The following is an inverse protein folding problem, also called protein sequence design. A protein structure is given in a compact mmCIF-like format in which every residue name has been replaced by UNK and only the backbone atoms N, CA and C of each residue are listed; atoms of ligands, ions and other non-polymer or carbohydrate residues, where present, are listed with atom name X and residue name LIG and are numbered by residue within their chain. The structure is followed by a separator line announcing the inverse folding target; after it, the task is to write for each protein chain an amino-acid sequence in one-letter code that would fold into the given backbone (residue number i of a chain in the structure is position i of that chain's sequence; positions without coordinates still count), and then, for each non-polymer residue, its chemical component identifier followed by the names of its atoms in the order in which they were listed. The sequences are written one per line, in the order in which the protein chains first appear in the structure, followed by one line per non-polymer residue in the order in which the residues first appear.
data_IF_382201558514
#
_entry.id   IF_382201558514
#
_cell.length_a   1.000
_cell.length_b   1.000
_cell.length_c   1.000
_cell.angle_alpha   90.00
_cell.angle_beta   90.00
_cell.angle_gamma   90.00
#
_symmetry.space_group_name_H-M   'P 1'
#
loop_
_entity.id
_entity.type
_entity.pdbx_description
1 polymer ?
#
# COMPACT_ATOMS: atom_id res chain seq x y z
N UNK A 1 -18.56 -11.75 18.12
CA UNK A 1 -18.08 -12.64 17.09
C UNK A 1 -18.46 -12.13 15.79
N UNK A 2 -17.08 -12.01 15.53
CA UNK A 2 -17.18 -11.75 13.79
C UNK A 2 -18.04 -12.43 12.88
N UNK A 3 -19.07 -11.45 12.23
CA UNK A 3 -19.41 -12.64 11.15
C UNK A 3 -18.76 -12.06 9.58
N UNK A 4 -17.80 -12.93 9.16
CA UNK A 4 -18.05 -12.67 7.45
C UNK A 4 -18.95 -12.74 6.67
N UNK A 5 -18.86 -12.31 5.65
CA UNK A 5 -19.60 -12.43 4.21
C UNK A 5 -19.71 -14.14 3.91
N UNK A 6 -21.27 -14.51 3.31
CA UNK A 6 -21.27 -15.68 2.90
C UNK A 6 -20.95 -16.82 4.04
N UNK A 7 -21.40 -16.37 5.28
CA UNK A 7 -20.79 -17.37 6.45
C UNK A 7 -19.59 -17.91 6.04
N UNK A 8 -18.67 -16.95 5.94
CA UNK A 8 -17.47 -17.66 6.14
C UNK A 8 -16.66 -17.56 7.26
N UNK A 9 -15.57 -18.68 7.50
CA UNK A 9 -14.77 -18.74 9.13
C UNK A 9 -13.91 -17.76 9.13
N UNK A 10 -13.18 -17.68 8.34
CA UNK A 10 -12.48 -16.16 7.78
C UNK A 10 -12.16 -16.08 7.03
N UNK A 11 -11.45 -15.17 6.82
CA UNK A 11 -10.95 -13.80 5.79
C UNK A 11 -9.53 -13.86 5.77
N UNK A 12 -8.89 -14.22 5.01
CA UNK A 12 -7.43 -14.30 4.50
C UNK A 12 -7.47 -12.56 3.36
N UNK A 13 -6.63 -11.80 3.73
CA UNK A 13 -5.99 -10.97 2.58
C UNK A 13 -5.03 -11.07 2.34
N UNK A 14 -4.86 -11.14 1.11
CA UNK A 14 -3.32 -11.08 0.63
C UNK A 14 -2.75 -9.70 0.36
N UNK A 15 -1.84 -9.10 0.60
CA UNK A 15 -0.95 -8.07 0.12
C UNK A 15 0.42 -7.69 0.12
N UNK A 16 0.82 -7.39 -0.49
CA UNK A 16 2.51 -6.86 -1.30
C UNK A 16 2.59 -5.39 -1.26
N UNK A 17 3.56 -5.17 0.13
CA UNK A 17 4.23 -3.48 -0.10
C UNK A 17 5.77 -3.53 -1.22
N UNK A 18 5.77 -3.01 -2.53
CA UNK A 18 6.30 -3.26 -3.56
C UNK A 18 7.20 -1.92 -3.35
N UNK A 19 7.83 -1.59 -2.35
CA UNK A 19 8.87 -0.40 -1.99
C UNK A 19 10.28 -0.69 -2.65
N UNK A 20 10.64 -1.65 -3.69
CA UNK A 20 11.58 -1.86 -4.25
C UNK A 20 12.79 -0.85 -3.90
N UNK A 21 13.56 -0.40 -4.39
CA UNK A 21 14.90 0.51 -4.25
C UNK A 21 14.76 1.60 -3.09
N UNK A 22 13.49 1.96 -2.92
CA UNK A 22 12.96 2.97 -1.65
C UNK A 22 12.98 2.83 -0.11
N UNK A 23 13.11 1.54 -0.12
CA UNK A 23 13.71 0.93 1.26
C UNK A 23 15.40 1.32 1.90
N UNK A 24 15.95 1.46 0.97
CA UNK A 24 17.32 1.75 0.94
C UNK A 24 17.96 3.49 0.65
N UNK A 25 17.01 4.35 -0.83
CA UNK A 25 17.03 5.50 -0.70
C UNK A 25 16.10 6.39 0.20
N UNK A 26 15.35 6.37 1.05
CA UNK A 26 14.16 6.93 1.89
C UNK A 26 15.10 7.23 3.18
N UNK A 27 16.01 6.15 3.58
CA UNK A 27 16.20 5.76 5.17
C UNK A 27 17.31 6.66 5.81
N UNK A 28 18.19 7.78 4.75
CA UNK A 28 18.62 8.70 5.34
C UNK A 28 20.39 7.85 6.48
N UNK A 29 20.19 6.66 6.30
CA UNK A 29 21.33 6.19 6.82
C UNK A 29 22.69 5.86 6.08
N UNK A 30 22.72 6.71 4.71
CA UNK A 30 24.15 6.36 4.19
C UNK A 30 24.13 5.13 2.89
N UNK A 31 23.19 4.48 3.05
CA UNK A 31 23.16 3.07 2.11
C UNK A 31 22.30 3.62 0.85
N UNK A 32 21.93 4.72 0.30
CA UNK A 32 21.61 5.48 -0.63
C UNK A 32 22.30 5.05 -1.88
N UNK A 33 23.73 4.76 -1.72
CA UNK A 33 24.67 4.94 -2.99
C UNK A 33 25.12 3.98 -3.06
N UNK A 34 24.96 2.76 -2.14
CA UNK A 34 25.23 1.20 -2.43
C UNK A 34 24.63 0.61 -3.34
N UNK A 35 25.47 0.59 -4.44
CA UNK A 35 24.63 -0.13 -6.15
C UNK A 35 24.13 -1.77 -5.54
N UNK A 36 24.67 -2.49 -4.76
CA UNK A 36 24.34 -3.88 -4.28
C UNK A 36 22.81 -3.83 -3.28
N UNK A 37 22.37 -3.00 -2.95
CA UNK A 37 21.44 -2.57 -2.25
C UNK A 37 20.28 -2.22 -3.06
N UNK A 38 20.81 -1.24 -3.78
CA UNK A 38 19.85 -0.91 -5.32
C UNK A 38 19.03 -2.23 -6.16
N UNK A 39 20.53 -2.85 -6.12
CA UNK A 39 20.38 -4.24 -7.07
C UNK A 39 19.48 -5.24 -6.01
N UNK A 40 19.63 -5.39 -5.30
CA UNK A 40 18.29 -6.10 -4.30
C UNK A 40 17.40 -5.70 -4.01
N UNK A 41 17.00 -4.03 -4.44
CA UNK A 41 15.47 -3.34 -4.18
C UNK A 41 15.03 -3.43 -5.82
N UNK A 42 15.78 -3.39 -6.78
CA UNK A 42 15.40 -3.78 -8.08
C UNK A 42 14.71 -5.29 -8.08
N UNK A 43 14.85 -6.51 -7.04
CA UNK A 43 14.72 -7.82 -7.81
C UNK A 43 13.13 -7.96 -7.44
N UNK A 44 12.70 -6.87 -6.39
CA UNK A 44 11.09 -6.92 -6.25
C UNK A 44 10.15 -6.77 -7.49
N UNK A 45 10.35 -5.99 -8.35
CA UNK A 45 9.86 -5.52 -9.58
C UNK A 45 10.30 -6.20 -10.76
N UNK A 46 11.57 -6.85 -10.26
CA UNK A 46 12.07 -7.63 -12.09
C UNK A 46 11.61 -9.03 -11.73
N UNK A 47 11.86 -9.70 -10.49
CA UNK A 47 11.93 -11.31 -10.20
C UNK A 47 10.54 -11.57 -9.05
N UNK A 48 10.84 -11.15 -8.20
CA UNK A 48 9.03 -11.36 -7.39
C UNK A 48 8.21 -11.00 -7.61
N UNK A 49 7.96 -9.74 -8.47
CA UNK A 49 6.49 -9.52 -8.83
C UNK A 49 5.98 -10.68 -9.73
N UNK A 50 6.52 -10.65 -10.63
CA UNK A 50 6.35 -11.73 -11.78
C UNK A 50 5.82 -13.10 -11.15
N UNK A 51 7.27 -13.71 -10.19
CA UNK A 51 6.72 -15.32 -9.56
C UNK A 51 5.38 -14.80 -8.48
N UNK A 52 5.20 -13.87 -7.92
CA UNK A 52 3.96 -13.82 -6.87
C UNK A 52 2.36 -13.76 -8.18
N UNK A 53 2.45 -13.03 -9.15
CA UNK A 53 1.39 -12.84 -9.87
C UNK A 53 0.97 -14.38 -10.51
N UNK A 54 2.58 -15.01 -11.25
CA UNK A 54 1.80 -16.27 -11.43
C UNK A 54 1.67 -17.35 -10.45
N UNK A 55 2.04 -17.06 -9.35
CA UNK A 55 1.59 -18.03 -7.69
C UNK A 55 -0.12 -17.91 -7.62
N UNK A 56 -0.46 -16.22 -7.65
CA UNK A 56 -1.88 -16.22 -7.46
C UNK A 56 -2.54 -16.46 -8.68
N UNK A 57 -2.41 -16.66 -9.90
CA UNK A 57 -2.88 -17.00 -10.80
C UNK A 57 -3.15 -18.73 -10.59
N UNK A 58 -2.15 -19.25 -10.40
CA UNK A 58 -2.57 -20.64 -10.42
C UNK A 58 -3.72 -21.08 -8.85
N UNK A 59 -3.38 -20.21 -8.08
CA UNK A 59 -4.52 -20.54 -7.20
C UNK A 59 -5.76 -19.48 -7.56
N UNK A 60 -6.06 -18.59 -8.45
CA UNK A 60 -7.09 -18.16 -8.58
C UNK A 60 -7.18 -17.09 -7.43
N UNK A 61 -6.20 -15.97 -6.92
CA UNK A 61 -6.79 -15.86 -6.10
C UNK A 61 -6.32 -14.06 -6.17
N UNK A 62 -6.93 -12.83 -6.02
CA UNK A 62 -6.41 -11.20 -6.09
C UNK A 62 -5.89 -11.08 -4.58
N UNK A 63 -4.93 -10.44 -4.62
CA UNK A 63 -4.35 -9.23 -3.74
C UNK A 63 -4.47 -7.79 -3.92
N UNK A 64 -3.64 -7.34 -3.24
CA UNK A 64 -3.68 -6.08 -3.52
C UNK A 64 -1.98 -5.42 -2.99
N UNK A 65 -1.81 -4.71 -4.45
CA UNK A 65 -0.02 -4.45 -4.24
C UNK A 65 0.28 -2.80 -3.57
N UNK A 66 0.78 -2.12 -2.76
CA UNK A 66 0.78 -0.96 -1.97
C UNK A 66 2.26 -0.59 -2.84
N UNK A 67 1.76 0.52 -3.64
CA UNK A 67 2.77 0.87 -4.61
C UNK A 67 3.80 2.63 -4.37
N UNK A 68 4.66 2.64 -3.85
CA UNK A 68 5.63 3.75 -3.98
C UNK A 68 5.09 4.51 -5.62
N UNK A 69 4.80 5.84 -5.26
CA UNK A 69 4.41 6.70 -6.67
C UNK A 69 5.95 6.47 -7.63
N UNK A 70 6.74 6.93 -7.25
CA UNK A 70 8.54 6.56 -7.97
C UNK A 70 8.08 5.29 -8.39
N UNK A 71 7.85 4.23 -7.53
CA UNK A 71 8.40 2.63 -8.15
C UNK A 71 7.40 2.72 -9.36
N UNK A 72 6.08 2.92 -9.14
CA UNK A 72 5.02 2.99 -10.11
C UNK A 72 5.71 3.82 -11.33
N UNK A 73 6.47 5.03 -11.12
CA UNK A 73 7.02 5.41 -12.32
C UNK A 73 8.27 4.67 -13.31
N UNK A 74 9.42 4.30 -12.19
CA UNK A 74 10.55 3.46 -12.42
C UNK A 74 10.26 1.83 -13.22
N UNK A 75 8.78 1.35 -12.50
CA UNK A 75 8.59 -0.14 -13.41
C UNK A 75 7.11 0.07 -13.95
N UNK A 76 6.94 0.82 -14.98
CA UNK A 76 5.04 1.04 -15.61
C UNK A 76 5.05 -0.09 -16.23
N UNK A 77 6.05 -0.65 -16.36
CA UNK A 77 5.59 -2.20 -16.96
C UNK A 77 4.70 -3.30 -16.03
N UNK A 78 5.50 -3.25 -14.91
CA UNK A 78 4.96 -3.96 -13.97
C UNK A 78 3.74 -3.78 -13.32
N UNK A 79 3.69 -2.34 -12.74
CA UNK A 79 2.25 -2.35 -11.92
C UNK A 79 1.36 -2.24 -13.39
N UNK A 80 1.30 -2.03 -14.96
CA UNK A 80 0.32 -2.61 -15.76
C UNK A 80 -0.06 -4.24 -15.71
N UNK A 81 0.87 -4.95 -15.69
CA UNK A 81 1.14 -5.89 -15.41
C UNK A 81 -0.02 -6.65 -14.35
N UNK A 82 0.42 -5.62 -13.44
CA UNK A 82 -0.45 -5.98 -11.51
C UNK A 82 -1.91 -6.08 -12.11
N UNK A 83 -2.05 -4.36 -12.60
CA UNK A 83 -3.57 -4.12 -12.79
C UNK A 83 -4.30 -5.44 -14.38
N UNK A 84 -3.33 -5.67 -15.22
CA UNK A 84 -4.14 -6.79 -16.01
C UNK A 84 -4.15 -7.52 -15.37
N UNK A 85 -3.86 -8.29 -14.68
CA UNK A 85 -4.48 -9.40 -13.85
C UNK A 85 -5.00 -9.45 -13.00
N UNK A 86 -6.04 -7.88 -12.70
CA UNK A 86 -6.95 -7.44 -11.72
C UNK A 86 -6.50 -7.77 -10.47
N UNK A 87 -5.38 -7.41 -9.81
CA UNK A 87 -4.89 -7.11 -8.49
C UNK A 87 -5.22 -5.31 -8.62
N UNK A 88 -5.13 -5.80 -7.37
CA UNK A 88 -6.00 -4.01 -6.47
C UNK A 88 -4.26 -3.22 -6.96
N UNK A 89 -4.43 -1.69 -6.67
CA UNK A 89 -3.06 -1.43 -6.50
C UNK A 89 -3.58 -0.52 -5.00
N UNK A 90 -3.00 -0.16 -4.21
CA UNK A 90 -3.25 0.74 -3.28
C UNK A 90 -2.22 1.73 -3.09
N UNK A 91 -2.05 2.74 -2.34
CA UNK A 91 -1.51 3.77 -1.79
C UNK A 91 -0.62 3.35 -0.71
N UNK A 92 1.50 3.81 -1.06
CA UNK A 92 2.03 3.72 -0.28
C UNK A 92 3.19 5.11 -0.44
N UNK A 93 2.50 6.19 -0.12
CA UNK A 93 3.55 6.98 -0.52
C UNK A 93 4.32 7.61 -2.33
N UNK A 94 4.85 8.18 -1.82
CA UNK A 94 5.73 8.85 -3.55
C UNK A 94 7.04 8.30 -3.18
N UNK A 95 7.79 8.71 -2.34
CA UNK A 95 9.32 8.54 -2.29
C UNK A 95 9.38 7.02 -0.78
N UNK A 96 8.95 6.46 -0.67
CA UNK A 96 8.01 5.65 0.80
C UNK A 96 8.62 6.52 1.78
N UNK A 97 8.11 7.89 2.18
CA UNK A 97 8.28 8.73 2.97
C UNK A 97 6.99 8.68 4.36
N UNK A 98 7.50 8.21 5.29
CA UNK A 98 6.44 8.04 6.25
C UNK A 98 5.65 9.92 6.34
N UNK A 99 4.08 9.45 6.64
CA UNK A 99 3.10 10.27 6.67
C UNK A 99 3.36 11.59 8.00
N UNK A 100 4.13 11.08 8.69
CA UNK A 100 4.79 11.77 10.37
C UNK A 100 5.96 13.35 9.72
N UNK A 101 6.65 12.99 8.48
CA UNK A 101 7.76 13.64 7.86
C UNK A 101 6.80 14.62 7.26
N UNK A 102 5.48 14.47 6.61
CA UNK A 102 5.44 15.48 5.89
C UNK A 102 4.00 16.82 6.34
N UNK A 103 3.75 17.94 6.16
CA UNK A 103 2.62 18.36 6.44
C UNK A 103 1.29 17.73 5.73
N UNK A 104 -0.12 18.29 6.22
CA UNK A 104 -1.70 18.36 5.66
C UNK A 104 -1.25 18.54 3.88
N UNK A 105 -1.13 19.59 3.81
CA UNK A 105 -1.02 19.77 2.27
C UNK A 105 0.06 19.08 1.29
N UNK A 106 1.21 18.72 2.03
CA UNK A 106 2.46 17.89 1.14
C UNK A 106 1.86 16.48 0.88
N UNK A 107 1.13 15.76 2.06
CA UNK A 107 0.29 14.73 1.94
C UNK A 107 -0.51 14.58 0.96
N UNK A 108 -1.91 15.42 0.80
CA UNK A 108 -2.45 15.64 0.15
C UNK A 108 -1.88 15.67 -1.55
N UNK A 109 -0.66 16.87 -1.51
CA UNK A 109 -0.17 16.86 -3.07
C UNK A 109 0.32 15.45 -3.42
N UNK A 110 1.09 14.60 -2.16
CA UNK A 110 1.89 13.10 -2.81
C UNK A 110 0.39 12.24 -3.04
N UNK A 111 -0.83 12.08 -2.20
CA UNK A 111 -1.87 11.40 -2.65
C UNK A 111 -2.42 11.62 -3.84
N UNK A 112 -2.38 12.62 -4.12
CA UNK A 112 -2.96 13.56 -5.72
C UNK A 112 -2.68 13.15 -6.86
N UNK A 113 -0.45 13.23 -6.81
CA UNK A 113 0.53 12.42 -7.86
C UNK A 113 0.19 10.85 -7.96
N UNK A 114 -0.31 10.57 -6.76
CA UNK A 114 0.53 8.70 -6.95
C UNK A 114 -1.12 8.73 -7.49
N UNK A 115 -2.07 9.31 -7.17
CA UNK A 115 -3.51 8.61 -8.25
C UNK A 115 -3.35 8.93 -9.35
N UNK A 116 -2.54 10.13 -9.58
CA UNK A 116 -2.49 10.80 -11.31
C UNK A 116 -1.66 9.36 -11.94
N UNK A 117 -0.57 9.24 -11.33
CA UNK A 117 0.19 7.99 -11.82
C UNK A 117 -0.37 7.23 -12.18
N UNK A 118 -1.30 6.12 -11.39
CA UNK A 118 -1.60 5.25 -11.35
C UNK A 118 -3.10 4.96 -11.99
N UNK A 119 -3.76 6.04 -12.09
CA UNK A 119 -4.51 6.08 -12.92
C UNK A 119 -4.62 6.30 -14.63
N UNK A 120 -3.25 6.95 -14.74
CA UNK A 120 -2.71 6.72 -16.47
C UNK A 120 -2.27 6.00 -16.66
N UNK A 121 -1.60 4.95 -15.94
CA UNK A 121 -0.41 3.65 -15.86
C UNK A 121 -2.05 2.72 -16.22
N UNK A 122 -3.03 3.15 -15.52
CA UNK A 122 -3.80 1.53 -15.12
C UNK A 122 -5.25 1.42 -15.44
N UNK A 123 -5.49 2.98 -15.55
CA UNK A 123 -6.81 3.38 -15.61
C UNK A 123 -7.92 2.82 -14.16
N UNK A 124 -7.25 1.93 -12.84
CA UNK A 124 -7.78 2.46 -11.98
C UNK A 124 -7.59 3.51 -10.89
N UNK A 125 -8.61 3.29 -9.87
CA UNK A 125 -8.65 4.58 -9.08
C UNK A 125 -8.33 3.97 -7.83
N UNK A 126 -7.38 4.48 -6.81
CA UNK A 126 -6.95 3.49 -5.60
C UNK A 126 -8.27 3.60 -4.75
N UNK A 127 -8.44 2.37 -3.94
CA UNK A 127 -9.63 2.96 -2.97
C UNK A 127 -8.60 2.36 -1.30
N UNK A 128 -7.59 2.11 -0.98
CA UNK A 128 -6.71 1.99 0.02
C UNK A 128 -5.47 2.42 0.39
N UNK A 129 -5.26 2.47 1.65
CA UNK A 129 -4.09 3.35 1.93
C UNK A 129 -2.98 2.08 3.05
N UNK A 130 -2.25 2.23 2.19
CA UNK A 130 -1.01 2.00 3.93
C UNK A 130 0.37 2.69 3.77
N UNK A 131 -0.05 3.45 5.10
CA UNK A 131 1.59 4.21 5.51
C UNK A 131 3.25 3.14 4.94
N UNK A 132 3.78 3.99 4.78
CA UNK A 132 5.33 3.13 4.63
C UNK A 132 5.59 3.16 6.37
N UNK A 133 6.17 1.94 6.41
CA UNK A 133 6.15 1.35 8.26
C UNK A 133 4.83 1.54 8.93
N UNK A 134 3.49 1.33 8.49
CA UNK A 134 2.24 1.66 9.06
C UNK A 134 2.30 2.94 9.66
N UNK A 135 2.52 4.22 9.44
CA UNK A 135 2.55 5.50 10.15
C UNK A 135 1.89 6.37 9.51
N UNK A 136 1.04 7.23 10.56
CA UNK A 136 0.02 8.09 9.93
C UNK A 136 -0.21 9.02 10.56
N UNK A 137 -0.25 10.24 10.24
CA UNK A 137 -0.88 11.20 11.16
C UNK A 137 -2.51 11.17 11.59
N UNK A 138 -2.56 11.67 13.21
CA UNK A 138 -3.96 12.05 12.80
C UNK A 138 -5.24 12.46 11.88
N UNK A 139 -4.80 13.63 11.31
CA UNK A 139 -5.37 14.25 9.84
C UNK A 139 -5.01 13.15 9.18
N UNK A 140 -4.33 12.35 8.48
CA UNK A 140 -4.39 11.02 7.53
C UNK A 140 -5.95 10.35 7.14
N UNK A 141 -6.48 10.25 8.32
CA UNK A 141 -7.84 9.93 8.01
C UNK A 141 -8.83 10.64 7.39
N UNK A 142 -8.67 12.17 7.08
CA UNK A 142 -9.27 13.02 6.92
C UNK A 142 -9.33 13.17 5.42
N UNK A 143 -7.80 13.24 5.13
CA UNK A 143 -7.37 12.99 3.49
C UNK A 143 -7.96 12.11 3.13
N UNK A 144 -8.04 10.56 3.71
CA UNK A 144 -8.26 9.15 3.19
C UNK A 144 -9.45 9.04 2.44
N UNK A 145 -10.79 9.92 3.18
CA UNK A 145 -11.81 10.19 2.88
C UNK A 145 -12.31 11.29 1.98
N UNK A 146 -11.25 11.86 1.65
CA UNK A 146 -11.20 13.54 0.60
C UNK A 146 -11.11 12.86 -0.54
N UNK A 147 -10.00 12.12 -0.25
CA UNK A 147 -9.84 11.55 -1.93
C UNK A 147 -10.38 10.40 -2.22
N UNK A 148 -11.72 10.08 -1.23
CA UNK A 148 -12.60 8.88 -1.39
C UNK A 148 -11.86 7.34 -1.25
N UNK A 149 -11.14 7.52 -0.43
CA UNK A 149 -10.76 5.83 -0.10
C UNK A 149 -11.51 5.15 0.83
N UNK A 150 -11.90 3.61 0.92
CA UNK A 150 -12.58 2.81 1.69
C UNK A 150 -12.05 2.40 2.90
N UNK A 151 -10.82 2.17 2.48
CA UNK A 151 -10.19 1.66 3.87
C UNK A 151 -8.25 1.93 3.97
N UNK A 152 -8.27 1.95 5.39
CA UNK A 152 -6.47 1.86 6.02
C UNK A 152 -6.24 0.81 6.58
N UNK A 153 -4.61 0.44 6.19
CA UNK A 153 -4.31 -0.55 6.93
C UNK A 153 -2.76 -0.31 7.30
N UNK A 154 -3.40 0.20 8.51
CA UNK A 154 -2.39 0.60 9.24
C UNK A 154 -2.13 0.39 11.20
N UNK A 155 -3.11 -0.11 11.08
CA UNK A 155 -3.56 0.08 13.09
C UNK A 155 -3.12 -1.44 13.31
N UNK A 156 -2.66 -1.77 14.42
CA UNK A 156 -2.18 -3.22 14.72
C UNK A 156 -3.27 -3.33 16.47
N UNK A 157 -4.13 -2.79 16.67
CA UNK A 157 -4.87 -2.83 17.60
C UNK A 157 -6.00 -3.83 18.14
N UNK A 158 -6.05 -4.14 16.87
CA UNK A 158 -7.45 -5.27 16.37
C UNK A 158 -7.13 -6.73 15.74
N UNK A 159 -7.41 -7.73 15.71
CA UNK A 159 -7.35 -8.66 15.22
C UNK A 159 -8.39 -8.73 13.86
N UNK A 160 -9.29 -8.10 14.17
CA UNK A 160 -10.18 -7.85 12.68
C UNK A 160 -10.74 -6.11 12.11
N UNK A 161 -11.21 -6.43 11.29
CA UNK A 161 -11.73 -5.03 10.98
C UNK A 161 -12.71 -4.26 11.86
N UNK A 162 -12.15 -3.15 11.22
CA UNK A 162 -13.63 -1.68 12.13
C UNK A 162 -13.40 -0.84 11.20
N UNK A 163 -14.91 0.07 11.89
CA UNK A 163 -14.91 1.30 11.22
C UNK A 163 -14.30 2.66 12.00
N UNK A 164 -13.14 3.14 11.06
CA UNK A 164 -13.16 4.49 11.91
C UNK A 164 -13.58 5.24 12.49
N UNK A 165 -13.69 5.96 13.50
CA UNK A 165 -14.13 7.20 14.17
C UNK A 165 -13.74 8.82 13.96
N UNK A 166 -14.20 9.66 13.86
CA UNK A 166 -13.53 10.98 13.46
C UNK A 166 -14.32 11.89 14.24
N UNK A 167 -13.80 12.48 15.61
CA UNK A 167 -14.53 13.29 16.48
C UNK A 167 -15.30 12.78 16.62
N UNK A 168 -15.45 11.54 17.35
CA UNK A 168 -16.26 10.50 17.90
C UNK A 168 -17.44 10.18 16.94
N UNK A 169 -17.44 10.43 15.65
CA UNK A 169 -18.37 9.48 15.02
C UNK A 169 -18.15 8.75 13.80
N UNK A 170 -18.63 7.95 13.65
CA UNK A 170 -18.39 6.50 12.63
C UNK A 170 -18.10 7.54 11.36
N UNK A 171 -17.36 7.02 10.57
CA UNK A 171 -16.76 7.62 9.53
C UNK A 171 -16.80 6.12 7.93
N UNK A 172 -17.05 6.85 6.82
CA UNK A 172 -17.28 5.24 6.01
C UNK A 172 -15.96 5.17 5.59
N UNK A 173 -15.09 4.75 6.50
CA UNK A 173 -13.72 4.23 6.66
C UNK A 173 -13.50 2.74 7.27
N UNK A 174 -12.76 2.11 6.35
CA UNK A 174 -12.72 0.90 7.33
C UNK A 174 -11.02 0.76 7.75
N UNK A 175 -10.70 0.22 8.67
CA UNK A 175 -9.65 -0.21 9.06
C UNK A 175 -9.04 -1.91 8.77
N UNK A 176 -8.07 -2.30 8.48
CA UNK A 176 -7.68 -3.68 7.83
C UNK A 176 -6.56 -3.64 8.35
N UNK A 177 -6.40 -4.29 9.67
CA UNK A 177 -5.35 -4.21 10.65
C UNK A 177 -4.51 -5.30 10.30
N UNK A 178 -3.06 -4.54 10.13
CA UNK A 178 -1.92 -5.60 9.63
C UNK A 178 -0.66 -5.06 11.11
N UNK A 179 -0.24 -6.42 11.13
CA UNK A 179 0.68 -6.52 12.76
C UNK A 179 2.08 -7.67 11.66
N UNK A 180 3.32 -6.69 12.41
CA UNK A 180 4.53 -6.59 11.40
C UNK A 180 4.96 -8.18 11.52
N UNK A 181 4.47 -8.94 12.59
CA UNK A 181 4.61 -10.26 12.51
C UNK A 181 4.01 -10.98 11.37
N UNK A 182 3.28 -10.29 10.49
CA UNK A 182 3.19 -11.30 9.26
C UNK A 182 3.56 -10.33 8.06
N UNK A 183 4.66 -9.94 8.55
CA UNK A 183 5.68 -9.09 7.46
C UNK A 183 7.10 -10.25 7.18
N UNK A 184 7.37 -9.39 5.85
CA UNK A 184 8.45 -10.25 5.54
C UNK A 184 9.76 -9.48 5.93
N UNK A 185 9.65 -8.60 5.96
CA UNK A 185 10.35 -7.44 6.74
C UNK A 185 11.10 -7.64 8.19
N UNK A 186 10.62 -8.96 8.92
CA UNK A 186 10.88 -8.65 10.64
C UNK A 186 11.85 -9.60 10.59
#
# INVERSE_FOLDING_TARGET
MMTWPDNKRIAVMMAFDLDAETMWTTRGDGNHDHITNLSRGAYGPKQGVPRILDMLDVYGIKATFFIPGVIAEHYPLVVKEISRRGHEIGFHGYLHEESTATSYEEEDATMTRCETIIKDLTGQSMAGHRGPGGVIHDYSLRLFLEHGYLYSSNWRDSDGPFIHTIDGRPVPLVELPKDSIFDDTA
#
